data_IF_186682054889
#
_entry.id   IF_186682054889
#
_cell.length_a   1.000
_cell.length_b   1.000
_cell.length_c   1.000
_cell.angle_alpha   90.00
_cell.angle_beta   90.00
_cell.angle_gamma   90.00
#
_symmetry.space_group_name_H-M   'P 1'
#
loop_
_entity.id
_entity.type
_entity.pdbx_description
1 polymer ?
#
# COMPACT_ATOMS: atom_id res chain seq x y z
N UNK A 1 10.40 4.69 -16.85
CA UNK A 1 9.90 5.51 -18.07
C UNK A 1 9.52 5.23 -19.42
N UNK A 2 10.25 4.36 -20.08
CA UNK A 2 10.98 3.25 -21.14
C UNK A 2 9.64 2.74 -22.06
N UNK A 3 9.33 1.71 -20.52
CA UNK A 3 7.40 1.47 -21.20
C UNK A 3 6.69 2.05 -21.49
N UNK A 4 6.34 3.10 -20.64
CA UNK A 4 5.26 4.34 -20.80
C UNK A 4 5.03 4.09 -22.13
N UNK A 5 6.37 5.13 -22.83
CA UNK A 5 6.33 5.46 -23.98
C UNK A 5 6.10 4.72 -25.36
N UNK A 6 6.67 3.18 -25.02
CA UNK A 6 6.34 1.87 -25.88
C UNK A 6 4.98 1.63 -26.21
N UNK A 7 4.06 1.67 -24.73
CA UNK A 7 2.83 1.08 -24.57
C UNK A 7 2.02 2.19 -24.89
N UNK A 8 1.99 3.66 -24.76
CA UNK A 8 1.56 4.47 -25.43
C UNK A 8 1.63 4.42 -26.75
N UNK A 9 2.57 3.99 -27.91
CA UNK A 9 3.11 3.99 -29.06
C UNK A 9 2.38 2.65 -29.47
N UNK A 10 2.49 1.28 -29.17
CA UNK A 10 1.00 0.51 -28.93
C UNK A 10 -0.65 0.86 -28.44
N UNK A 11 -0.85 1.95 -27.95
CA UNK A 11 -2.24 1.83 -27.71
C UNK A 11 -2.62 2.93 -28.99
N UNK A 12 -1.75 3.68 -29.98
CA UNK A 12 -2.02 4.47 -31.43
C UNK A 12 -1.82 3.68 -32.44
N UNK A 13 -0.84 2.44 -32.27
CA UNK A 13 -0.77 1.64 -33.43
C UNK A 13 -1.92 0.37 -33.50
N UNK A 14 -3.34 0.59 -32.23
CA UNK A 14 -3.89 -0.59 -32.39
C UNK A 14 -3.34 -1.70 -32.22
N UNK A 15 -2.29 -1.65 -31.75
CA UNK A 15 -1.48 -3.44 -31.12
C UNK A 15 -2.47 -3.19 -29.51
N UNK A 16 -2.36 -5.26 -29.64
CA UNK A 16 -2.97 -6.34 -28.62
C UNK A 16 -2.25 -5.55 -27.09
N UNK A 17 -3.23 -5.06 -26.46
CA UNK A 17 -2.92 -4.49 -24.76
C UNK A 17 -3.68 -5.57 -23.65
N UNK A 18 -2.84 -5.51 -22.97
CA UNK A 18 -3.32 -6.42 -21.74
C UNK A 18 -3.66 -5.81 -20.43
N UNK A 19 -4.24 -5.80 -19.78
CA UNK A 19 -4.59 -5.26 -18.86
C UNK A 19 -4.83 -6.04 -17.37
N UNK A 20 -4.22 -5.94 -16.56
CA UNK A 20 -4.58 -6.90 -15.37
C UNK A 20 -4.90 -5.90 -14.31
N UNK A 21 -5.56 -5.98 -13.40
CA UNK A 21 -5.62 -4.79 -12.55
C UNK A 21 -6.40 -5.99 -11.31
N UNK A 22 -5.69 -5.59 -10.18
CA UNK A 22 -6.05 -6.45 -8.60
C UNK A 22 -6.37 -5.84 -7.64
N UNK A 23 -5.79 -4.33 -7.70
CA UNK A 23 -6.76 -3.53 -6.87
C UNK A 23 -6.66 -1.81 -7.44
N UNK A 24 -7.01 -1.18 -6.44
CA UNK A 24 -7.61 0.44 -7.38
C UNK A 24 -8.61 0.38 -7.49
N UNK A 25 -9.50 1.94 -7.89
CA UNK A 25 -10.84 1.82 -8.50
C UNK A 25 -10.88 1.42 -9.69
N UNK A 26 -11.98 0.79 -10.11
CA UNK A 26 -12.32 0.30 -11.59
C UNK A 26 -13.48 1.32 -12.25
N UNK A 27 -13.89 2.01 -12.01
CA UNK A 27 -14.64 2.83 -12.29
C UNK A 27 -13.97 3.99 -13.31
N UNK A 28 -12.95 4.34 -13.39
CA UNK A 28 -12.19 5.29 -13.99
C UNK A 28 -12.31 5.70 -15.19
N UNK A 29 -12.89 4.78 -16.28
CA UNK A 29 -13.04 4.67 -16.89
C UNK A 29 -14.58 4.71 -17.59
N UNK A 30 -15.32 5.33 -16.46
CA UNK A 30 -16.79 6.12 -16.66
C UNK A 30 -17.86 4.99 -17.43
N UNK A 31 -17.61 3.94 -16.98
CA UNK A 31 -18.41 2.88 -17.74
C UNK A 31 -18.64 3.05 -19.19
N UNK A 32 -17.71 3.03 -20.08
CA UNK A 32 -17.36 2.96 -21.17
C UNK A 32 -16.84 1.44 -21.92
N UNK A 33 -17.06 1.15 -23.00
CA UNK A 33 -16.23 -0.19 -23.32
C UNK A 33 -14.71 0.37 -23.80
N UNK A 34 -13.93 -0.41 -23.27
CA UNK A 34 -12.33 -0.62 -23.51
C UNK A 34 -12.06 -0.34 -24.89
N UNK A 35 -11.06 0.29 -25.65
CA UNK A 35 -10.56 -0.20 -26.93
C UNK A 35 -10.85 -1.47 -27.50
N UNK A 36 -11.29 -1.54 -28.57
CA UNK A 36 -11.22 -2.96 -29.04
C UNK A 36 -10.06 -3.85 -28.87
N UNK A 37 -8.94 -2.98 -28.89
CA UNK A 37 -7.53 -3.92 -28.73
C UNK A 37 -6.97 -3.62 -27.54
N UNK A 38 -7.74 -3.57 -26.47
CA UNK A 38 -7.07 -3.50 -24.96
C UNK A 38 -8.07 -4.51 -24.60
N UNK A 39 -7.67 -5.89 -23.80
CA UNK A 39 -8.62 -6.94 -23.18
C UNK A 39 -7.73 -6.57 -21.52
N UNK A 40 -9.07 -6.84 -20.76
CA UNK A 40 -8.69 -7.27 -19.05
C UNK A 40 -8.39 -8.62 -19.15
N UNK A 41 -7.02 -9.10 -18.51
CA UNK A 41 -6.52 -10.13 -17.84
C UNK A 41 -7.40 -10.44 -16.59
N UNK A 42 -7.53 -11.83 -16.15
CA UNK A 42 -7.69 -12.22 -14.94
C UNK A 42 -5.87 -12.84 -14.34
N UNK A 43 -5.58 -13.34 -14.63
CA UNK A 43 -4.03 -13.52 -14.71
C UNK A 43 -3.26 -13.00 -15.20
N UNK A 44 -1.78 -12.86 -13.92
CA UNK A 44 -0.78 -11.90 -14.17
C UNK A 44 0.23 -12.74 -15.51
N UNK A 45 0.29 -13.88 -15.54
CA UNK A 45 0.51 -14.56 -16.40
C UNK A 45 -0.02 -14.75 -18.01
N UNK A 46 -0.91 -14.57 -17.91
CA UNK A 46 -1.54 -14.46 -19.18
C UNK A 46 -0.96 -12.91 -20.32
N UNK A 47 -0.33 -12.22 -19.57
CA UNK A 47 0.05 -11.05 -20.60
C UNK A 47 1.52 -12.01 -20.84
N UNK A 48 1.94 -12.53 -20.59
CA UNK A 48 3.58 -13.42 -20.67
C UNK A 48 3.24 -13.89 -22.53
N UNK A 49 2.09 -13.73 -22.77
CA UNK A 49 1.80 -14.43 -24.49
C UNK A 49 2.18 -13.39 -25.04
N UNK A 50 2.61 -13.96 -26.23
CA UNK A 50 2.69 -13.23 -27.84
C UNK A 50 1.95 -12.25 -28.25
N UNK A 51 1.06 -12.84 -27.73
CA UNK A 51 -0.76 -11.98 -28.12
C UNK A 51 -0.72 -10.61 -27.89
N UNK A 52 0.13 -9.84 -26.60
CA UNK A 52 -0.19 -8.97 -25.76
C UNK A 52 1.05 -8.34 -26.63
N UNK A 53 1.57 -7.30 -27.27
CA UNK A 53 3.14 -6.52 -27.46
C UNK A 53 3.07 -5.23 -26.70
N UNK A 54 1.85 -5.12 -25.17
CA UNK A 54 2.66 -4.15 -23.95
C UNK A 54 1.13 -4.72 -23.35
N UNK A 55 1.43 -4.01 -21.81
CA UNK A 55 0.63 -4.24 -21.21
C UNK A 55 0.41 -2.78 -19.79
N UNK A 56 -0.51 -2.97 -19.25
CA UNK A 56 -0.90 -2.53 -18.05
C UNK A 56 -0.99 -3.15 -16.53
N UNK A 57 -0.39 -3.15 -15.60
CA UNK A 57 -0.58 -3.76 -14.49
C UNK A 57 -0.73 -2.91 -13.37
N UNK A 58 -1.76 -3.32 -12.88
CA UNK A 58 -2.30 -2.04 -11.78
C UNK A 58 -2.31 -2.79 -10.43
N UNK A 59 -0.92 -2.81 -9.32
CA UNK A 59 -1.35 -3.56 -8.85
C UNK A 59 -0.51 -3.00 -7.58
N UNK A 60 -0.48 -3.58 -6.09
CA UNK A 60 0.01 -3.35 -5.02
C UNK A 60 0.93 -4.38 -4.37
N UNK A 61 1.39 -5.22 -5.58
CA UNK A 61 2.36 -6.01 -5.06
C UNK A 61 3.29 -6.08 -5.97
N UNK A 62 4.36 -6.47 -5.45
CA UNK A 62 6.25 -6.47 -6.05
C UNK A 62 5.90 -7.50 -7.35
N UNK A 63 6.07 -6.98 -8.37
CA UNK A 63 6.53 -7.83 -9.67
C UNK A 63 7.73 -7.63 -9.88
N UNK A 64 8.77 -9.15 -10.06
CA UNK A 64 9.75 -9.36 -9.98
C UNK A 64 9.86 -10.00 -11.75
N UNK A 65 8.73 -10.75 -12.22
CA UNK A 65 9.28 -11.27 -13.21
C UNK A 65 9.22 -10.81 -14.54
N UNK A 66 10.87 -10.74 -15.49
CA UNK A 66 11.20 -10.16 -16.22
C UNK A 66 10.34 -10.25 -17.24
N UNK A 67 9.90 -10.82 -18.21
CA UNK A 67 8.90 -10.68 -19.03
C UNK A 67 8.00 -10.07 -18.94
N UNK A 68 6.63 -9.77 -17.79
CA UNK A 68 5.96 -8.89 -17.49
C UNK A 68 6.97 -7.73 -17.30
N UNK A 69 7.86 -7.42 -16.64
CA UNK A 69 8.60 -6.54 -16.21
C UNK A 69 8.73 -5.05 -17.59
N UNK A 70 9.49 -6.27 -18.67
CA UNK A 70 9.89 -5.51 -19.75
C UNK A 70 8.63 -4.97 -21.23
N UNK A 71 7.44 -5.71 -20.91
CA UNK A 71 6.53 -5.07 -21.79
C UNK A 71 5.68 -4.25 -21.45
N UNK A 72 5.81 -4.06 -19.77
CA UNK A 72 4.64 -3.42 -18.71
C UNK A 72 4.65 -2.01 -18.59
N UNK A 73 3.82 -1.12 -18.42
CA UNK A 73 3.74 -0.29 -17.43
C UNK A 73 3.25 -0.80 -16.55
N UNK A 74 3.81 -0.60 -15.12
CA UNK A 74 3.11 -0.73 -13.43
C UNK A 74 2.89 0.56 -13.16
N UNK A 75 1.33 0.45 -13.02
CA UNK A 75 0.64 1.58 -11.91
C UNK A 75 0.52 0.95 -10.85
N UNK A 76 0.85 1.66 -9.93
CA UNK A 76 0.94 1.59 -8.43
C UNK A 76 -0.38 2.55 -7.44
N UNK A 77 -1.28 2.31 -7.57
CA UNK A 77 -2.65 2.78 -6.32
C UNK A 77 -2.09 2.99 -5.56
N UNK A 78 -2.45 4.24 -4.90
CA UNK A 78 -2.18 4.51 -3.38
C UNK A 78 -3.07 3.99 -2.18
N UNK A 79 -2.94 2.23 -2.58
CA UNK A 79 -4.04 1.25 -1.78
C UNK A 79 -3.85 1.11 -0.52
N UNK A 80 -2.72 1.33 0.15
CA UNK A 80 -2.11 0.52 1.38
C UNK A 80 -1.34 1.91 2.13
N UNK A 81 -2.56 1.41 4.15
CA UNK A 81 -2.10 2.00 4.58
C UNK A 81 -1.59 1.54 5.82
N UNK A 82 0.07 2.25 6.12
CA UNK A 82 0.77 1.34 6.91
C UNK A 82 0.23 2.28 8.29
N UNK A 83 -0.17 1.56 9.21
CA UNK A 83 -0.13 1.81 10.62
C UNK A 83 1.05 1.66 11.52
N UNK A 84 0.98 2.39 12.33
CA UNK A 84 2.62 2.65 13.18
C UNK A 84 2.18 2.42 14.56
N UNK A 85 2.55 2.20 15.55
CA UNK A 85 2.64 2.12 16.72
C UNK A 85 4.00 2.62 17.30
N UNK A 86 4.87 3.41 17.74
CA UNK A 86 5.65 3.76 18.30
C UNK A 86 6.40 4.34 19.73
N UNK A 87 7.49 4.48 19.83
CA UNK A 87 7.54 4.83 21.23
C UNK A 87 8.29 6.56 21.08
N UNK A 88 8.66 7.51 21.70
CA UNK A 88 8.81 8.64 21.52
C UNK A 88 10.01 9.00 20.57
N UNK A 89 10.79 8.04 21.09
CA UNK A 89 12.71 8.26 20.91
C UNK A 89 12.76 7.01 19.62
N UNK A 90 11.78 6.90 19.52
CA UNK A 90 11.86 5.85 17.99
C UNK A 90 12.64 6.19 16.68
N UNK A 91 13.70 6.52 16.22
CA UNK A 91 14.00 7.06 15.24
C UNK A 91 13.76 6.22 13.86
N UNK A 92 13.99 7.29 12.67
CA UNK A 92 13.45 7.30 11.62
C UNK A 92 14.09 5.79 10.62
N UNK A 93 14.67 5.65 11.03
CA UNK A 93 15.75 4.15 10.51
C UNK A 93 15.27 3.01 10.75
N UNK A 94 14.75 3.19 12.04
CA UNK A 94 13.81 1.92 12.81
C UNK A 94 12.99 1.78 12.06
N UNK A 95 12.18 2.61 11.92
CA UNK A 95 10.70 3.47 11.18
C UNK A 95 11.11 2.48 9.58
N UNK A 96 11.68 3.12 9.21
CA UNK A 96 12.65 2.78 7.60
C UNK A 96 12.35 1.06 7.63
N UNK A 97 13.11 0.77 8.23
CA UNK A 97 13.46 -0.91 8.88
C UNK A 97 12.70 -1.79 8.62
N UNK A 98 11.62 -1.50 10.11
CA UNK A 98 10.23 -2.09 9.82
C UNK A 98 9.20 -2.00 9.19
N UNK A 99 8.57 -0.58 8.51
CA UNK A 99 7.81 -0.97 6.94
C UNK A 99 8.46 -1.30 5.75
N UNK A 100 9.38 -1.25 5.42
CA UNK A 100 10.30 -1.80 4.15
C UNK A 100 10.42 -3.52 4.39
N UNK A 101 10.48 -3.76 5.40
CA UNK A 101 11.03 -5.21 5.89
C UNK A 101 9.62 -5.60 6.22
N UNK A 102 8.06 -5.63 6.73
CA UNK A 102 6.40 -5.71 6.59
C UNK A 102 6.23 -6.11 5.11
N UNK A 103 6.69 -5.12 4.78
CA UNK A 103 6.11 -4.56 2.82
C UNK A 103 6.81 -6.03 2.33
N UNK A 104 8.16 -5.81 2.03
CA UNK A 104 8.97 -6.62 1.48
C UNK A 104 8.80 -8.10 2.07
N UNK A 105 8.37 -8.36 2.79
CA UNK A 105 8.08 -9.87 3.46
C UNK A 105 6.70 -10.47 3.15
N UNK A 106 5.79 -9.44 2.87
CA UNK A 106 4.10 -9.48 2.38
C UNK A 106 4.36 -9.58 1.07
N UNK A 107 5.59 -9.24 0.53
CA UNK A 107 5.26 -8.58 -1.14
C UNK A 107 4.85 -7.61 -1.97
N UNK A 108 4.35 -6.57 -0.98
CA UNK A 108 3.84 -5.27 -1.21
C UNK A 108 4.77 -4.09 -1.53
N UNK A 109 4.32 -3.56 -2.40
CA UNK A 109 5.10 -2.38 -2.69
C UNK A 109 4.86 -1.02 -2.17
N UNK A 110 6.26 -0.33 -1.88
CA UNK A 110 6.34 0.40 -1.24
C UNK A 110 5.80 1.97 -1.76
N UNK A 111 6.02 1.57 -3.06
CA UNK A 111 5.18 2.84 -3.83
C UNK A 111 3.82 2.62 -3.99
N UNK A 112 3.12 1.58 -3.27
CA UNK A 112 1.42 2.00 -3.06
C UNK A 112 1.02 2.48 -1.49
N UNK A 113 1.90 3.02 -0.56
CA UNK A 113 1.83 3.75 0.28
C UNK A 113 1.25 4.60 0.06
N UNK A 114 -0.14 4.86 0.57
CA UNK A 114 -0.87 6.01 0.74
C UNK A 114 -0.78 7.15 1.83
N UNK A 115 -0.60 6.58 3.12
CA UNK A 115 -0.34 7.36 4.37
C UNK A 115 0.41 6.53 5.34
N UNK A 116 0.95 7.08 6.19
CA UNK A 116 1.23 6.54 7.31
C UNK A 116 0.10 6.64 8.51
N UNK A 117 -0.26 6.40 9.52
CA UNK A 117 -1.09 6.36 10.17
C UNK A 117 -0.94 5.89 12.14
N UNK A 118 -0.63 6.82 12.94
CA UNK A 118 -0.69 6.40 14.35
C UNK A 118 -1.77 6.87 15.26
N UNK A 119 -1.05 7.15 16.53
CA UNK A 119 -1.90 7.61 17.53
C UNK A 119 -1.15 9.36 17.97
N UNK A 120 -2.27 10.21 18.26
CA UNK A 120 -1.96 11.27 18.16
C UNK A 120 -0.95 11.42 19.57
N UNK A 121 -0.12 11.77 19.82
CA UNK A 121 0.91 12.36 20.59
C UNK A 121 1.27 13.24 21.07
N UNK A 122 0.92 14.30 21.72
CA UNK A 122 0.83 15.64 22.30
C UNK A 122 2.46 16.49 21.76
N UNK A 123 3.24 15.98 22.32
CA UNK A 123 5.00 16.04 21.81
C UNK A 123 5.36 15.75 20.58
N UNK A 124 4.48 15.46 19.69
CA UNK A 124 5.00 14.47 18.28
C UNK A 124 6.14 13.39 18.36
N UNK A 125 6.24 12.73 17.17
CA UNK A 125 7.31 11.78 17.01
C UNK A 125 8.39 12.05 15.90
N UNK A 126 9.84 12.45 16.43
CA UNK A 126 10.83 13.08 15.48
C UNK A 126 10.72 12.74 14.54
N UNK A 127 11.33 10.95 14.77
CA UNK A 127 11.64 10.18 13.96
C UNK A 127 10.39 9.43 12.72
N UNK A 128 9.16 9.73 12.69
CA UNK A 128 7.88 9.67 12.15
C UNK A 128 8.09 11.03 11.13
N UNK A 129 7.92 12.04 11.47
CA UNK A 129 8.37 13.01 10.90
C UNK A 129 9.06 13.56 10.18
N UNK A 130 10.68 12.96 10.59
CA UNK A 130 11.61 12.48 9.89
C UNK A 130 11.48 11.62 8.55
N UNK A 131 10.86 10.41 8.84
CA UNK A 131 10.21 9.32 7.82
C UNK A 131 9.60 9.98 6.76
N UNK A 132 8.19 10.83 7.10
CA UNK A 132 7.30 11.17 6.20
C UNK A 132 7.94 12.30 4.97
N UNK A 133 9.06 13.46 6.24
CA UNK A 133 9.84 14.12 4.74
C UNK A 133 10.54 13.40 4.42
N UNK A 134 11.62 12.75 4.39
CA UNK A 134 12.49 11.97 3.81
C UNK A 134 11.47 11.00 2.28
N UNK A 135 10.44 10.56 2.92
CA UNK A 135 9.89 9.34 1.80
C UNK A 135 8.50 10.44 1.09
N UNK A 136 8.14 11.52 1.43
CA UNK A 136 7.04 12.01 1.38
C UNK A 136 6.05 11.39 1.00
N UNK A 137 5.76 10.96 2.21
CA UNK A 137 4.46 9.72 2.50
C UNK A 137 4.03 10.66 3.87
N UNK A 138 2.49 11.10 3.82
CA UNK A 138 1.46 11.90 4.70
C UNK A 138 1.34 11.28 6.13
N UNK A 139 1.37 11.60 7.23
CA UNK A 139 1.02 11.17 8.30
C UNK A 139 -0.20 11.45 8.81
N UNK A 140 -1.33 10.66 8.91
CA UNK A 140 -2.49 11.00 9.98
C UNK A 140 -2.10 9.92 11.82
N UNK A 141 -2.69 11.13 12.23
CA UNK A 141 -2.80 10.77 13.68
C UNK A 141 -4.38 10.85 14.19
N UNK A 142 -4.16 9.87 15.21
CA UNK A 142 -5.93 10.09 15.60
C UNK A 142 -5.86 9.98 17.26
N UNK A 143 -6.72 10.51 17.67
CA UNK A 143 -6.76 10.67 19.26
C UNK A 143 -7.49 8.97 19.75
N UNK A 144 -6.49 8.49 20.98
CA UNK A 144 -7.24 7.67 21.60
C UNK A 144 -8.27 7.15 21.16
N UNK A 145 -9.25 7.52 21.51
CA UNK A 145 -10.82 7.65 21.85
C UNK A 145 -10.82 6.70 20.41
N UNK A 146 -10.89 7.32 19.59
CA UNK A 146 -11.33 6.78 18.34
C UNK A 146 -10.18 6.08 17.48
N UNK A 147 -9.52 5.44 18.53
CA UNK A 147 -8.46 4.09 17.66
C UNK A 147 -9.39 2.82 18.83
N UNK A 148 -9.72 3.28 20.06
CA UNK A 148 -9.92 2.36 20.94
C UNK A 148 -11.70 1.71 20.89
N UNK A 149 -12.16 2.18 19.42
CA UNK A 149 -13.44 1.87 18.95
C UNK A 149 -13.30 0.93 18.26
N UNK A 150 -12.30 1.04 17.37
CA UNK A 150 -11.64 0.45 16.04
C UNK A 150 -12.03 -1.15 16.37
N UNK A 151 -12.83 -1.90 15.87
CA UNK A 151 -12.69 -3.51 16.09
C UNK A 151 -11.24 -3.92 15.56
N UNK A 152 -10.25 -4.64 15.59
CA UNK A 152 -8.75 -5.06 15.80
C UNK A 152 -9.07 -6.77 15.51
N UNK A 153 -8.23 -7.54 14.90
CA UNK A 153 -8.05 -9.33 15.00
C UNK A 153 -7.37 -9.33 16.10
N UNK A 154 -6.08 -8.56 16.87
CA UNK A 154 -5.16 -9.00 17.25
C UNK A 154 -5.22 -8.04 18.45
N UNK A 155 -6.25 -8.25 19.79
CA UNK A 155 -6.11 -6.84 20.83
C UNK A 155 -4.95 -7.12 21.77
N UNK A 156 -4.17 -6.26 21.82
CA UNK A 156 -3.18 -6.42 23.00
C UNK A 156 -3.61 -5.72 24.56
N UNK A 157 -3.84 -6.63 25.49
CA UNK A 157 -4.13 -6.34 27.04
C UNK A 157 -3.14 -5.23 27.07
N UNK A 158 -1.51 -5.17 26.99
CA UNK A 158 -0.66 -3.99 27.57
C UNK A 158 -1.33 -3.13 26.72
N UNK A 159 -1.72 -2.54 25.33
CA UNK A 159 -1.62 -1.15 25.22
C UNK A 159 -3.47 -0.63 25.17
N UNK A 160 -4.26 -1.68 25.56
CA UNK A 160 -5.72 -1.65 26.66
C UNK A 160 -6.10 -0.72 27.87
N UNK A 161 -4.40 -1.13 28.85
CA UNK A 161 -4.24 -0.54 29.95
C UNK A 161 -3.52 1.28 29.92
N UNK A 162 -2.94 0.75 28.64
CA UNK A 162 -2.18 2.44 28.71
C UNK A 162 -2.87 3.38 27.55
N UNK A 163 -2.91 2.86 26.71
CA UNK A 163 -3.60 3.67 25.84
C UNK A 163 -5.14 3.58 25.22
N UNK A 164 -5.81 2.78 26.36
CA UNK A 164 -7.50 2.47 25.72
C UNK A 164 -7.62 2.63 24.42
N UNK A 165 -6.89 1.43 23.68
CA UNK A 165 -7.14 0.81 22.46
C UNK A 165 -6.33 -0.92 22.28
N UNK A 166 -6.67 -1.81 21.62
CA UNK A 166 -6.40 -3.03 21.40
C UNK A 166 -5.34 -3.20 21.17
N UNK A 167 -4.69 -2.05 19.73
CA UNK A 167 -3.60 -1.66 18.87
C UNK A 167 -3.54 -1.02 18.08
N UNK A 168 -2.32 -0.18 18.72
CA UNK A 168 -2.48 1.59 17.91
C UNK A 168 -1.79 1.18 16.50
N UNK A 169 -1.46 0.28 15.54
CA UNK A 169 -1.19 -0.04 14.16
C UNK A 169 -2.06 -0.51 14.00
N UNK A 170 -2.52 -1.67 14.17
CA UNK A 170 -4.31 -2.01 13.51
C UNK A 170 -5.05 -0.82 13.51
N UNK A 171 -5.21 -0.74 14.37
CA UNK A 171 -6.46 0.30 14.81
C UNK A 171 -6.35 1.83 13.81
N UNK A 172 -5.36 1.84 13.90
CA UNK A 172 -5.14 3.74 12.88
C UNK A 172 -4.88 3.44 11.30
N UNK A 173 -4.30 2.44 11.44
CA UNK A 173 -4.55 1.35 9.66
C UNK A 173 -5.73 1.05 9.17
N UNK A 174 -6.70 0.76 9.86
CA UNK A 174 -8.04 0.65 9.56
C UNK A 174 -8.70 1.44 9.48
N UNK A 175 -8.90 2.45 10.31
CA UNK A 175 -9.37 3.70 10.58
C UNK A 175 -9.23 4.74 9.26
N UNK A 176 -7.97 4.77 9.16
CA UNK A 176 -7.48 5.48 7.66
C UNK A 176 -7.45 5.12 6.84
N UNK A 177 -7.56 3.90 6.38
CA UNK A 177 -7.30 2.77 5.23
C UNK A 177 -9.02 3.18 4.84
N UNK A 178 -10.13 3.06 5.89
CA UNK A 178 -11.24 2.55 5.72
C UNK A 178 -11.75 1.28 5.00
N UNK A 179 -10.95 0.64 5.77
CA UNK A 179 -10.83 -0.87 4.56
C UNK A 179 -10.44 -2.22 5.63
N UNK A 180 -10.03 -3.06 5.01
CA UNK A 180 -9.45 -4.26 5.66
C UNK A 180 -7.82 -4.60 6.03
N UNK A 181 -7.46 -5.03 7.05
CA UNK A 181 -6.13 -5.46 7.38
C UNK A 181 -6.14 -6.32 6.48
N UNK A 182 -4.96 -6.19 5.77
CA UNK A 182 -4.24 -7.31 4.89
C UNK A 182 -2.79 -7.60 6.02
N UNK A 183 -2.00 -6.87 6.71
CA UNK A 183 -1.17 -8.01 7.28
C UNK A 183 -1.15 -7.26 8.60
N UNK A 184 -1.54 -8.23 9.45
CA UNK A 184 -1.63 -7.79 11.17
C UNK A 184 0.03 -7.52 11.61
N UNK A 185 -0.79 -6.97 12.88
CA UNK A 185 0.71 -6.52 13.58
C UNK A 185 2.05 -7.26 13.25
N UNK A 186 2.59 -6.85 13.41
CA UNK A 186 4.31 -6.70 13.40
C UNK A 186 5.06 -6.26 14.48
N UNK A 187 5.98 -7.11 14.80
CA UNK A 187 6.44 -6.39 16.21
C UNK A 187 8.14 -5.95 15.58
N UNK A 188 8.46 -5.20 16.02
CA UNK A 188 9.58 -4.97 15.62
C UNK A 188 10.69 -4.39 17.46
N UNK A 189 11.10 -5.19 17.95
CA UNK A 189 11.23 -4.31 19.75
C UNK A 189 12.57 -3.67 19.46
N UNK A 190 12.65 -3.07 20.41
CA UNK A 190 11.75 -2.36 21.53
C UNK A 190 10.60 -1.81 21.36
N UNK A 191 10.31 -0.86 20.21
CA UNK A 191 9.47 0.17 19.75
C UNK A 191 8.91 0.68 18.89
N UNK A 192 8.52 -0.34 18.14
CA UNK A 192 7.86 -0.14 16.52
C UNK A 192 6.97 -1.16 16.59
N UNK A 193 5.77 -1.23 16.35
CA UNK A 193 4.88 -2.15 15.65
C UNK A 193 4.43 -1.74 14.24
N UNK A 194 4.09 -2.27 12.99
CA UNK A 194 3.84 -1.96 12.15
C UNK A 194 2.91 -2.51 11.69
N UNK A 195 1.61 -2.29 11.08
CA UNK A 195 0.18 -3.28 10.07
C UNK A 195 -0.22 -2.59 9.48
N UNK A 196 -0.71 -3.06 8.07
CA UNK A 196 -0.72 -2.77 6.97
C UNK A 196 -2.58 -2.67 6.32
N UNK A 197 -3.04 -2.08 6.14
CA UNK A 197 -4.50 -2.10 5.82
C UNK A 197 -4.76 -1.55 4.20
N UNK A 198 -5.19 -2.23 3.70
CA UNK A 198 -5.87 -2.18 2.16
C UNK A 198 -6.77 -1.25 2.22
N UNK A 199 -7.04 0.35 1.35
CA UNK A 199 -7.84 1.11 1.41
C UNK A 199 -9.11 0.44 0.27
N UNK A 200 -9.94 0.97 0.76
CA UNK A 200 -11.51 0.54 -0.33
C UNK A 200 -11.67 1.79 -1.17
N UNK A 201 -11.44 1.48 -2.58
CA UNK A 201 -11.89 2.03 -3.26
C UNK A 201 -13.25 2.19 -3.52
#
# INVERSE_FOLDING_TARGET
FENVTKVSAFMVNEEKIGIYQETGEKDWWQNKSLPSNVTVVHNLDDLKSSHFKGALVISDRIIDDPIILEKSVLYRPKSLVVGIGIHRDTNSGVIEYGVKNTMKNEGLSFNSIRNIASINREAGVKGLQDFSSLYRIPVEVYDRNKLGIIPVPNPSETVKRFEGTPSVSEASAILSAKGDLVVPKQKYPPDLTVAIARVKF
#
